data_IF_100317605277
#
_entry.id   IF_100317605277
#
_cell.length_a   1.000
_cell.length_b   1.000
_cell.length_c   1.000
_cell.angle_alpha   90.00
_cell.angle_beta   90.00
_cell.angle_gamma   90.00
#
_symmetry.space_group_name_H-M   'P 1'
#
loop_
_entity.id
_entity.type
_entity.pdbx_description
1 polymer ?
#
# COMPACT_ATOMS: atom_id res chain seq x y z
N UNK A 1 -1.41 26.65 17.17
CA UNK A 1 -2.32 26.54 17.47
C UNK A 1 -2.12 24.71 17.36
N UNK A 2 -2.88 23.84 18.68
CA UNK A 2 -3.21 22.24 18.44
C UNK A 2 -3.62 21.65 17.30
N UNK A 3 -2.72 20.69 17.42
CA UNK A 3 -3.23 20.18 15.74
C UNK A 3 -3.27 18.41 15.94
N UNK A 4 -3.79 18.01 15.05
CA UNK A 4 -3.61 16.37 15.20
C UNK A 4 -2.64 16.18 13.72
N UNK A 5 -1.41 14.88 14.44
CA UNK A 5 -0.49 14.78 13.20
C UNK A 5 -0.98 13.82 12.89
N UNK A 6 -1.62 13.06 12.73
CA UNK A 6 -1.57 11.69 11.91
C UNK A 6 -2.10 12.07 10.83
N UNK A 7 -2.80 12.49 10.19
CA UNK A 7 -2.37 12.37 8.95
C UNK A 7 -1.04 13.05 8.36
N UNK A 8 -0.32 13.67 8.63
CA UNK A 8 0.95 14.56 8.41
C UNK A 8 1.70 13.29 8.42
N UNK A 9 1.44 12.62 9.45
CA UNK A 9 2.68 11.55 9.70
C UNK A 9 2.40 10.22 8.23
N UNK A 10 1.10 10.05 8.25
CA UNK A 10 0.49 8.98 7.35
C UNK A 10 1.36 9.86 5.73
N UNK A 11 1.50 10.45 5.62
CA UNK A 11 1.73 11.25 3.99
C UNK A 11 3.12 11.23 4.23
N UNK A 12 3.52 11.62 5.30
CA UNK A 12 5.15 11.49 4.89
C UNK A 12 5.67 10.18 4.36
N UNK A 13 5.81 9.14 5.62
CA UNK A 13 5.87 8.01 5.57
C UNK A 13 5.42 7.28 4.10
N UNK A 14 4.37 7.67 3.40
CA UNK A 14 3.77 7.27 2.30
C UNK A 14 4.73 7.47 1.63
N UNK A 15 4.62 8.80 1.25
CA UNK A 15 5.24 9.51 0.31
C UNK A 15 7.08 8.74 0.24
N UNK A 16 7.60 8.48 1.14
CA UNK A 16 8.91 7.40 1.29
C UNK A 16 8.79 5.98 0.44
N UNK A 17 7.75 5.66 1.17
CA UNK A 17 7.59 4.19 0.46
C UNK A 17 7.03 4.19 -1.38
N UNK A 18 6.30 5.42 -1.80
CA UNK A 18 5.84 5.69 -2.95
C UNK A 18 7.19 6.16 -3.48
N UNK A 19 7.83 6.76 -3.28
CA UNK A 19 9.05 7.16 -3.77
C UNK A 19 9.94 6.06 -4.52
N UNK A 20 10.28 4.89 -3.33
CA UNK A 20 10.76 3.42 -3.50
C UNK A 20 10.43 2.98 -4.70
N UNK A 21 8.99 3.00 -4.23
CA UNK A 21 7.77 1.97 -5.81
C UNK A 21 7.84 2.57 -6.89
N UNK A 22 7.04 4.02 -6.65
CA UNK A 22 6.84 4.40 -7.89
C UNK A 22 7.75 5.54 -8.69
N UNK A 23 8.78 5.67 -8.22
CA UNK A 23 10.03 6.80 -8.59
C UNK A 23 9.12 8.14 -8.38
N UNK A 24 8.26 8.49 -7.87
CA UNK A 24 7.59 9.73 -7.23
C UNK A 24 7.02 10.18 -5.65
N UNK A 25 7.24 11.00 -5.53
CA UNK A 25 6.50 11.48 -4.60
C UNK A 25 5.22 12.31 -4.41
N UNK A 26 4.04 12.22 -4.47
CA UNK A 26 2.71 13.07 -4.74
C UNK A 26 2.59 14.26 -3.85
N UNK A 27 2.60 15.12 -4.45
CA UNK A 27 2.04 16.07 -3.42
C UNK A 27 0.76 15.24 -2.46
N UNK A 28 0.59 16.24 -1.17
CA UNK A 28 0.01 15.72 0.02
C UNK A 28 -1.72 15.70 -0.39
N UNK A 29 -1.80 16.98 -1.42
CA UNK A 29 -3.33 17.07 -2.20
C UNK A 29 -3.25 16.36 -3.34
N UNK A 30 -2.63 15.76 -3.59
CA UNK A 30 -3.19 14.43 -4.75
C UNK A 30 -3.85 13.70 -4.78
N UNK A 31 -5.39 13.62 -5.06
CA UNK A 31 -6.48 12.98 -5.08
C UNK A 31 -6.13 11.71 -5.24
N UNK A 32 -5.07 11.58 -5.87
CA UNK A 32 -5.00 9.53 -6.19
C UNK A 32 -4.18 9.02 -4.96
N UNK A 33 -3.60 10.07 -4.55
CA UNK A 33 -2.29 9.72 -3.05
C UNK A 33 -3.39 9.69 -2.25
N UNK A 34 -4.25 10.68 -2.05
CA UNK A 34 -5.63 10.31 -0.12
C UNK A 34 -6.06 9.46 -0.44
N UNK A 35 -6.64 9.53 -1.96
CA UNK A 35 -7.46 7.83 -1.86
C UNK A 35 -6.67 6.78 -1.92
N UNK A 36 -5.60 6.33 -1.70
CA UNK A 36 -4.90 5.55 -1.80
C UNK A 36 -4.87 5.42 0.16
N UNK A 37 -4.59 6.61 0.78
CA UNK A 37 -4.18 6.71 2.34
C UNK A 37 -5.58 6.35 2.89
N UNK A 38 -6.84 7.17 1.98
CA UNK A 38 -8.19 6.55 2.64
C UNK A 38 -8.24 5.39 2.65
N UNK A 39 -8.02 4.25 1.41
CA UNK A 39 -8.30 2.87 1.38
C UNK A 39 -7.68 2.35 2.42
N UNK A 40 -6.48 2.49 2.71
CA UNK A 40 -5.50 2.04 3.84
C UNK A 40 -5.99 2.31 5.21
N UNK A 41 -6.81 3.48 5.08
CA UNK A 41 -7.36 3.84 6.97
C UNK A 41 -8.17 2.42 7.10
N UNK A 42 -9.55 2.93 5.60
CA UNK A 42 -10.26 2.26 5.36
C UNK A 42 -10.70 0.63 5.98
N UNK A 43 -9.38 0.19 5.29
CA UNK A 43 -9.24 -1.23 5.33
C UNK A 43 -8.29 -1.70 6.98
N UNK A 44 -7.36 -1.15 7.82
CA UNK A 44 -7.18 -1.31 8.75
C UNK A 44 -8.58 -1.12 9.63
N UNK A 45 -9.66 0.08 9.42
CA UNK A 45 -10.52 -0.45 10.48
C UNK A 45 -11.32 -1.64 10.34
N UNK A 46 -11.75 -1.80 8.95
CA UNK A 46 -12.78 -3.15 8.35
C UNK A 46 -12.06 -4.35 9.01
N UNK A 47 -10.58 -4.21 8.75
CA UNK A 47 -9.48 -5.72 9.24
C UNK A 47 -9.91 -6.09 11.24
N UNK A 48 -10.31 -5.15 11.92
CA UNK A 48 -10.51 -4.87 13.21
C UNK A 48 -11.75 -5.57 13.57
N UNK A 49 -12.33 -5.92 12.57
CA UNK A 49 -13.78 -6.20 12.55
C UNK A 49 -13.93 -8.30 12.73
N UNK A 50 -14.59 -8.56 13.67
CA UNK A 50 -14.71 -9.75 14.03
C UNK A 50 -15.29 -10.88 12.97
N UNK A 51 -16.73 -9.77 11.62
CA UNK A 51 -16.82 -10.36 10.47
C UNK A 51 -15.59 -10.65 9.59
N UNK A 52 -14.90 -9.71 9.89
CA UNK A 52 -13.89 -9.92 8.42
C UNK A 52 -12.75 -10.81 9.42
N UNK A 53 -12.89 -10.96 10.63
CA UNK A 53 -11.74 -12.24 11.16
C UNK A 53 -12.32 -13.59 10.71
N UNK A 54 -13.83 -13.90 10.63
CA UNK A 54 -14.56 -14.45 10.44
C UNK A 54 -14.25 -15.35 8.74
N UNK A 55 -14.12 -14.06 7.90
CA UNK A 55 -14.13 -14.34 6.84
C UNK A 55 -12.56 -15.45 6.69
N UNK A 56 -11.49 -14.91 7.45
CA UNK A 56 -10.00 -15.86 7.14
C UNK A 56 -10.42 -17.05 7.76
N UNK A 57 -11.03 -17.49 8.76
CA UNK A 57 -11.52 -18.83 9.44
C UNK A 57 -12.77 -19.90 8.54
N UNK A 58 -13.92 -19.11 7.91
CA UNK A 58 -14.76 -19.44 7.39
C UNK A 58 -15.08 -19.24 5.44
N UNK A 59 -14.12 -18.69 5.00
CA UNK A 59 -14.77 -17.73 3.94
C UNK A 59 -15.51 -18.33 3.43
N UNK A 60 -16.03 -19.84 2.73
CA UNK A 60 -17.12 -20.09 2.08
C UNK A 60 -18.22 -20.16 2.77
N UNK A 61 -18.58 -19.97 3.90
CA UNK A 61 -20.14 -19.70 4.40
C UNK A 61 -19.99 -17.94 4.13
N UNK A 62 -19.05 -17.19 4.42
CA UNK A 62 -18.82 -15.97 4.85
C UNK A 62 -19.26 -15.25 3.63
N UNK A 63 -18.59 -16.01 2.56
CA UNK A 63 -18.64 -15.24 0.90
C UNK A 63 -20.59 -15.06 0.47
N UNK A 64 -21.26 -15.36 1.26
CA UNK A 64 -22.27 -15.82 1.12
C UNK A 64 -23.48 -14.91 2.21
N UNK A 65 -22.57 -14.44 2.83
CA UNK A 65 -22.97 -13.05 3.49
C UNK A 65 -22.50 -11.52 3.58
N UNK A 66 -23.77 -11.12 4.00
CA UNK A 66 -22.91 -9.30 3.73
C UNK A 66 -22.21 -9.39 4.56
N UNK A 67 -21.57 -8.45 4.70
CA UNK A 67 -20.66 -7.99 5.75
C UNK A 67 -19.02 -6.86 5.09
N UNK A 68 -18.21 -6.56 6.17
CA UNK A 68 -17.19 -5.59 6.06
C UNK A 68 -16.17 -6.28 4.97
N UNK A 69 -16.37 -7.45 4.96
CA UNK A 69 -15.38 -8.34 4.31
C UNK A 69 -15.73 -8.06 2.56
N UNK A 70 -16.50 -7.93 2.19
CA UNK A 70 -17.09 -7.10 1.02
C UNK A 70 -16.71 -6.24 0.42
N UNK A 71 -16.67 -5.02 1.45
CA UNK A 71 -16.01 -3.99 1.23
C UNK A 71 -14.50 -3.58 1.29
N UNK A 72 -13.87 -4.82 2.15
CA UNK A 72 -12.49 -4.55 2.15
C UNK A 72 -11.82 -5.10 0.41
N UNK A 73 -12.82 -6.18 0.12
CA UNK A 73 -12.48 -6.94 -1.52
C UNK A 73 -12.38 -6.04 -2.68
N UNK A 74 -13.89 -5.17 -1.95
CA UNK A 74 -13.73 -3.76 -3.06
C UNK A 74 -12.70 -2.72 -3.40
N UNK A 75 -12.49 -2.51 -1.90
CA UNK A 75 -11.37 -1.55 -1.58
C UNK A 75 -9.79 -2.02 -2.21
N UNK A 76 -9.52 -3.75 -2.31
CA UNK A 76 -8.29 -3.84 -2.53
C UNK A 76 -8.59 -4.01 -4.31
N UNK A 77 -9.71 -4.09 -4.72
CA UNK A 77 -9.90 -4.16 -6.64
C UNK A 77 -9.71 -2.90 -6.66
N UNK A 78 -9.85 -1.79 -6.05
CA UNK A 78 -9.80 -0.08 -6.37
C UNK A 78 -8.13 0.33 -6.56
N UNK A 79 -7.41 -0.16 -5.27
CA UNK A 79 -6.08 -0.21 -5.75
C UNK A 79 -5.54 -0.83 -6.24
N UNK A 80 -6.10 -2.27 -6.59
CA UNK A 80 -5.02 -3.12 -7.92
C UNK A 80 -5.73 -2.13 -9.39
N UNK A 81 -6.45 -1.51 -9.83
CA UNK A 81 -6.82 -0.92 -11.04
C UNK A 81 -5.57 0.47 -10.68
N UNK A 82 -5.29 0.78 -9.52
CA UNK A 82 -4.79 2.49 -9.09
C UNK A 82 -2.74 1.85 -9.91
N UNK A 83 -2.91 0.59 -9.26
CA UNK A 83 -1.11 0.01 -9.37
C UNK A 83 -1.23 -0.13 -11.05
N UNK A 84 -2.12 -0.93 -11.83
CA UNK A 84 -1.75 -1.24 -12.56
C UNK A 84 -2.04 0.00 -13.63
N UNK A 85 -2.74 1.08 -13.43
CA UNK A 85 -2.18 2.03 -14.46
C UNK A 85 -1.07 2.32 -13.77
N UNK A 86 -0.25 2.48 -13.31
CA UNK A 86 0.86 3.09 -12.79
C UNK A 86 2.20 2.03 -13.29
N UNK A 87 1.83 0.78 -13.35
CA UNK A 87 2.74 -0.31 -14.03
C UNK A 87 2.22 0.10 -15.78
N UNK A 88 1.69 0.23 -16.11
CA UNK A 88 1.36 0.59 -17.54
C UNK A 88 1.53 1.90 -17.97
N UNK A 89 1.74 3.08 -17.24
CA UNK A 89 2.96 4.22 -17.51
C UNK A 89 4.30 3.71 -17.30
N UNK A 90 5.10 3.03 -16.51
CA UNK A 90 5.72 2.76 -16.09
C UNK A 90 6.55 1.71 -17.69
N UNK A 91 5.94 0.92 -18.15
CA UNK A 91 5.88 -0.22 -19.11
C UNK A 91 6.19 0.69 -20.56
N UNK A 92 5.65 2.32 -20.37
CA UNK A 92 5.99 3.12 -21.66
C UNK A 92 6.94 3.60 -21.34
N UNK A 93 7.72 3.73 -20.53
CA UNK A 93 8.98 5.01 -20.24
C UNK A 93 9.53 3.62 -20.05
N UNK A 94 10.02 2.54 -20.04
CA UNK A 94 11.03 1.55 -19.24
C UNK A 94 12.30 1.79 -19.88
N UNK A 95 13.40 2.57 -19.63
CA UNK A 95 14.77 1.89 -20.08
C UNK A 95 15.29 0.91 -19.26
N UNK A 96 15.22 -0.22 -19.82
CA UNK A 96 16.84 -1.18 -18.76
C UNK A 96 17.79 -0.71 -18.26
N UNK A 97 18.26 0.14 -18.66
CA UNK A 97 19.37 0.37 -18.71
C UNK A 97 19.40 1.29 -16.96
N UNK A 98 18.60 2.08 -17.35
CA UNK A 98 18.29 2.74 -15.63
C UNK A 98 16.98 2.75 -15.19
N UNK A 99 17.13 1.76 -14.35
CA UNK A 99 15.83 1.52 -13.78
C UNK A 99 15.52 2.44 -12.58
N UNK A 100 14.14 3.49 -12.80
CA UNK A 100 13.99 4.35 -11.61
C UNK A 100 13.69 4.09 -10.54
N UNK A 101 12.65 2.89 -9.96
CA UNK A 101 11.99 2.41 -8.81
C UNK A 101 12.06 0.86 -8.86
N UNK A 102 10.98 0.23 -7.65
CA UNK A 102 10.89 -0.88 -7.80
C UNK A 102 10.05 -1.50 -8.96
N UNK A 103 9.19 -0.91 -9.25
CA UNK A 103 8.60 -1.15 -10.75
C UNK A 103 9.24 -1.26 -11.96
N UNK A 104 10.01 -0.49 -12.29
CA UNK A 104 11.30 -0.72 -13.70
C UNK A 104 11.81 -2.05 -13.23
N UNK A 105 12.99 -2.12 -11.80
CA UNK A 105 13.38 -3.06 -11.60
C UNK A 105 12.68 -4.61 -11.78
N UNK A 106 11.55 -4.16 -11.47
CA UNK A 106 11.13 -5.88 -11.37
C UNK A 106 10.28 -6.04 -13.01
N UNK A 107 9.95 -5.12 -13.56
CA UNK A 107 10.08 -5.14 -14.91
C UNK A 107 10.86 -5.86 -16.13
N UNK A 108 12.38 -5.31 -15.33
CA UNK A 108 13.66 -5.72 -15.84
C UNK A 108 13.52 -7.05 -15.47
N UNK A 109 13.45 -7.48 -14.68
CA UNK A 109 13.39 -9.12 -13.95
C UNK A 109 12.60 -9.93 -14.93
N UNK A 110 11.37 -9.30 -15.11
CA UNK A 110 10.24 -9.74 -15.67
C UNK A 110 10.12 -10.23 -17.14
N UNK A 111 11.48 -9.36 -17.70
CA UNK A 111 12.19 -9.57 -19.03
C UNK A 111 13.12 -10.19 -19.31
N UNK A 112 14.26 -10.68 -17.78
CA UNK A 112 15.30 -11.27 -18.20
C UNK A 112 14.66 -12.79 -17.97
N UNK A 113 13.44 -12.99 -16.88
CA UNK A 113 12.64 -14.42 -17.17
C UNK A 113 11.81 -15.13 -18.03
N UNK A 114 11.86 -14.24 -19.27
CA UNK A 114 11.19 -15.03 -20.20
C UNK A 114 12.22 -16.29 -21.08
N UNK A 115 10.59 -16.81 -21.22
CA UNK A 115 10.80 -18.25 -21.90
C UNK A 115 11.21 -19.10 -20.43
N UNK A 116 11.09 -18.73 -19.20
CA UNK A 116 11.54 -19.81 -18.10
C UNK A 116 9.63 -19.66 -17.94
N UNK A 117 9.06 -21.06 -17.96
CA UNK A 117 7.94 -21.77 -17.40
C UNK A 117 7.21 -21.86 -16.48
N UNK A 118 8.48 -21.49 -15.65
CA UNK A 118 8.26 -21.43 -13.82
C UNK A 118 8.33 -20.09 -12.88
N UNK A 119 8.34 -19.46 -13.77
CA UNK A 119 8.37 -17.79 -13.50
C UNK A 119 7.49 -17.17 -12.96
N UNK A 120 7.86 -16.78 -11.27
CA UNK A 120 6.46 -15.98 -10.68
C UNK A 120 7.17 -14.81 -11.19
N UNK A 121 7.57 -14.10 -11.53
CA UNK A 121 7.66 -12.75 -11.98
C UNK A 121 6.62 -12.68 -13.13
N UNK A 122 5.65 -11.91 -12.44
CA UNK A 122 4.17 -11.64 -13.64
C UNK A 122 3.55 -10.42 -13.42
N UNK A 123 2.86 -9.71 -13.60
CA UNK A 123 2.36 -8.73 -13.71
C UNK A 123 1.09 -8.22 -12.75
N UNK A 124 0.28 -9.30 -12.13
CA UNK A 124 -0.29 -9.73 -11.29
C UNK A 124 1.11 -10.19 -10.12
N UNK A 125 2.07 -10.71 -9.76
CA UNK A 125 2.75 -10.67 -8.38
C UNK A 125 3.10 -9.16 -8.40
N UNK A 126 3.88 -8.50 -9.25
CA UNK A 126 4.25 -6.93 -9.68
C UNK A 126 3.41 -6.00 -8.69
N UNK A 127 1.96 -6.50 -8.83
CA UNK A 127 0.64 -5.51 -8.75
C UNK A 127 0.32 -5.94 -7.17
N UNK A 128 0.63 -6.83 -6.91
CA UNK A 128 0.56 -7.84 -4.99
C UNK A 128 1.77 -7.50 -4.49
N UNK A 129 2.96 -7.52 -4.90
CA UNK A 129 3.98 -7.05 -3.98
C UNK A 129 4.02 -5.44 -4.01
N UNK A 130 3.54 -4.58 -5.11
CA UNK A 130 3.58 -3.27 -4.96
C UNK A 130 2.86 -3.06 -3.82
N UNK A 131 1.36 -3.51 -3.68
CA UNK A 131 0.56 -3.31 -2.63
C UNK A 131 0.61 -3.69 -1.65
N UNK A 132 1.60 -5.00 -0.90
CA UNK A 132 2.05 -5.16 -0.06
C UNK A 132 2.91 -4.44 0.64
N UNK A 133 3.92 -4.15 -0.34
CA UNK A 133 5.40 -3.28 -0.21
C UNK A 133 4.40 -1.79 0.63
N UNK A 134 3.27 -0.89 -0.20
CA UNK A 134 2.74 0.09 0.14
C UNK A 134 1.82 0.03 1.24
N UNK A 135 1.20 -1.02 1.60
CA UNK A 135 0.42 -1.17 3.46
C UNK A 135 1.48 -1.58 3.98
N UNK A 136 2.10 -2.22 3.86
CA UNK A 136 3.62 -2.53 5.47
C UNK A 136 4.42 -1.47 5.73
N UNK A 137 4.64 -0.73 4.36
CA UNK A 137 5.35 0.60 4.74
C UNK A 137 5.19 1.54 5.52
N UNK A 138 3.45 2.05 4.95
CA UNK A 138 3.02 3.13 5.51
C UNK A 138 2.35 2.98 6.77
N UNK A 139 1.42 1.65 7.25
CA UNK A 139 0.80 1.86 8.25
C UNK A 139 1.65 1.28 9.66
N UNK A 140 2.47 0.31 9.31
CA UNK A 140 3.12 -0.20 11.00
C UNK A 140 4.23 1.62 11.33
N UNK A 141 4.61 1.82 9.69
CA UNK A 141 5.64 2.85 10.77
C UNK A 141 4.69 4.34 10.62
N UNK A 142 3.71 4.80 10.23
CA UNK A 142 2.70 6.05 11.03
C UNK A 142 2.03 5.60 12.57
N UNK A 143 2.02 4.52 12.83
CA UNK A 143 1.41 3.98 14.18
C UNK A 143 2.72 3.77 14.92
N UNK A 144 3.17 3.59 14.38
CA UNK A 144 4.58 3.54 15.73
C UNK A 144 4.92 5.21 15.93
N UNK A 145 4.97 5.93 14.83
CA UNK A 145 5.79 7.41 15.14
C UNK A 145 4.41 8.04 15.96
N UNK A 146 3.23 7.69 15.70
CA UNK A 146 1.80 8.48 16.21
C UNK A 146 2.32 8.19 18.24
N UNK A 147 2.55 6.44 18.65
CA UNK A 147 2.70 6.14 19.97
C UNK A 147 4.05 6.97 20.14
N UNK A 148 4.97 7.01 19.45
CA UNK A 148 6.64 7.22 19.87
C UNK A 148 6.34 8.66 20.52
N UNK A 149 5.43 9.49 19.51
CA UNK A 149 4.98 10.86 20.03
C UNK A 149 4.30 11.50 21.29
N UNK A 150 3.35 10.36 21.14
CA UNK A 150 2.41 9.86 22.22
C UNK A 150 3.05 9.92 23.83
N UNK A 151 3.99 9.02 23.53
CA UNK A 151 5.19 8.50 24.70
C UNK A 151 6.23 9.50 25.17
N UNK A 152 6.58 9.98 24.27
CA UNK A 152 7.47 11.63 24.23
C UNK A 152 6.82 12.54 25.19
N UNK A 153 5.67 12.85 24.86
CA UNK A 153 4.65 13.63 25.36
C UNK A 153 4.51 13.51 27.34
N UNK A 154 3.92 11.84 27.09
CA UNK A 154 3.70 11.69 28.58
C UNK A 154 4.64 11.82 29.49
N UNK A 155 6.29 11.13 28.87
CA UNK A 155 7.48 10.96 29.55
C UNK A 155 8.56 12.09 29.24
N UNK A 156 8.09 13.65 29.60
CA UNK A 156 8.99 15.16 29.11
C UNK A 156 10.30 15.00 29.81
N UNK A 157 10.88 14.02 30.70
CA UNK A 157 12.20 13.72 31.14
C UNK A 157 12.98 12.88 29.75
N UNK A 158 12.38 12.56 29.08
CA UNK A 158 13.02 10.92 28.39
C UNK A 158 13.55 12.32 26.83
N UNK A 159 13.20 13.34 26.96
CA UNK A 159 13.58 14.42 25.80
C UNK A 159 14.24 15.59 25.97
#
# INVERSE_FOLDING_TARGET
QPFDPSNFLDHAVSNIICSIIFGDRFDYEDEKFVTLIELLEENNKLQNSIYTQLYNFIPAVMDYLPGPHQQMIKNVEKVDQFTFKIIAEHQKTLDPTCPRDFIDAFLNKMEQEKGNGHSEFTVETLSRTTLDLFLAGTGTTSITLRYGFLILQKYPEIV
#
